data_IF_906373085993
#
_entry.id   IF_906373085993
#
_cell.length_a   1.000
_cell.length_b   1.000
_cell.length_c   1.000
_cell.angle_alpha   90.00
_cell.angle_beta   90.00
_cell.angle_gamma   90.00
#
_symmetry.space_group_name_H-M   'P 1'
#
loop_
_entity.id
_entity.type
_entity.pdbx_description
1 polymer ?
#
# COMPACT_ATOMS: atom_id res chain seq x y z
N UNK A 1 -54.77 11.79 28.19
CA UNK A 1 -54.50 11.96 26.82
C UNK A 1 -53.03 12.04 26.25
N UNK A 2 -52.36 13.19 27.30
CA UNK A 2 -50.85 13.69 26.69
C UNK A 2 -49.87 12.13 26.92
N UNK A 3 -50.44 11.24 27.88
CA UNK A 3 -49.47 10.24 28.38
C UNK A 3 -49.11 9.12 27.15
N UNK A 4 -49.99 8.96 26.24
CA UNK A 4 -50.23 8.44 24.90
C UNK A 4 -48.97 8.05 24.22
N UNK A 5 -49.14 9.69 23.54
CA UNK A 5 -48.34 10.44 22.48
C UNK A 5 -47.25 9.89 23.33
N UNK A 6 -46.13 10.09 24.00
CA UNK A 6 -45.00 10.00 24.21
C UNK A 6 -44.51 8.34 23.98
N UNK A 7 -45.17 7.62 24.15
CA UNK A 7 -44.96 5.93 23.74
C UNK A 7 -45.58 6.05 22.54
N UNK A 8 -45.89 6.50 21.84
CA UNK A 8 -45.92 6.52 20.34
C UNK A 8 -44.45 7.08 19.80
N UNK A 9 -44.54 7.57 19.96
CA UNK A 9 -43.51 8.84 19.51
C UNK A 9 -41.70 8.12 19.93
N UNK A 10 -41.59 7.64 21.62
CA UNK A 10 -40.43 6.62 21.29
C UNK A 10 -40.48 5.26 20.67
N UNK A 11 -41.72 4.67 20.01
CA UNK A 11 -42.03 3.46 19.35
C UNK A 11 -40.91 3.23 18.06
N UNK A 12 -41.99 5.08 17.36
CA UNK A 12 -41.43 5.17 16.01
C UNK A 12 -39.71 5.97 15.76
N UNK A 13 -38.85 6.41 17.25
CA UNK A 13 -37.32 6.41 17.35
C UNK A 13 -36.82 5.65 17.23
N UNK A 14 -37.50 4.51 17.50
CA UNK A 14 -36.36 2.89 18.01
C UNK A 14 -36.48 2.39 16.47
N UNK A 15 -37.48 2.46 15.58
CA UNK A 15 -37.73 2.35 14.07
C UNK A 15 -36.86 2.46 13.27
N UNK A 16 -36.36 4.21 13.67
CA UNK A 16 -35.41 4.48 12.63
C UNK A 16 -33.92 4.42 12.92
N UNK A 17 -33.38 3.70 13.83
CA UNK A 17 -32.00 3.32 14.37
C UNK A 17 -31.94 1.83 13.79
N UNK A 18 -32.02 1.16 12.47
CA UNK A 18 -32.20 -0.24 12.34
C UNK A 18 -30.74 0.62 10.79
N UNK A 19 -29.54 0.73 10.81
CA UNK A 19 -29.26 0.77 9.46
C UNK A 19 -29.04 -0.52 9.13
N UNK A 20 -29.63 -0.72 7.69
CA UNK A 20 -29.31 -1.90 7.45
C UNK A 20 -27.87 -2.17 7.29
N UNK A 21 -27.73 -3.43 7.53
CA UNK A 21 -25.97 -4.04 6.90
C UNK A 21 -26.25 -4.67 6.32
N UNK A 22 -25.75 -3.48 5.03
CA UNK A 22 -25.86 -4.16 3.82
C UNK A 22 -25.03 -4.96 3.29
N UNK A 23 -24.73 -6.32 3.53
CA UNK A 23 -24.36 -7.63 2.99
C UNK A 23 -23.84 -7.27 1.22
N UNK A 24 -23.33 -6.82 0.64
CA UNK A 24 -23.16 -6.91 -0.75
C UNK A 24 -22.55 -8.54 -1.16
N UNK A 25 -23.49 -8.83 -1.55
CA UNK A 25 -23.74 -9.92 -2.45
C UNK A 25 -23.82 -10.01 -3.85
N UNK A 26 -23.06 -10.49 -4.58
CA UNK A 26 -22.27 -10.44 -5.82
C UNK A 26 -22.81 -12.10 -6.74
N UNK A 27 -23.91 -11.47 -7.54
CA UNK A 27 -23.52 -12.46 -8.31
C UNK A 27 -23.18 -12.68 -9.61
N UNK A 28 -22.24 -14.39 -9.43
CA UNK A 28 -21.60 -14.38 -10.58
C UNK A 28 -21.56 -15.74 -11.51
N UNK A 29 -21.28 -15.48 -12.72
CA UNK A 29 -21.05 -16.56 -13.69
C UNK A 29 -20.11 -17.43 -13.11
N UNK A 30 -20.03 -18.94 -13.70
CA UNK A 30 -18.20 -19.49 -14.03
C UNK A 30 -19.04 -20.87 -14.68
N UNK A 31 -18.06 -20.85 -15.92
CA UNK A 31 -17.84 -21.83 -16.89
C UNK A 31 -16.46 -22.98 -16.88
N UNK A 32 -16.97 -24.40 -17.31
CA UNK A 32 -16.04 -24.97 -17.51
C UNK A 32 -16.46 -26.17 -18.79
N UNK A 33 -15.02 -26.68 -19.55
CA UNK A 33 -15.75 -27.86 -20.55
C UNK A 33 -15.45 -28.92 -19.47
N UNK A 34 -16.22 -29.85 -19.91
CA UNK A 34 -15.97 -31.15 -19.59
C UNK A 34 -15.54 -32.06 -20.54
N UNK A 35 -13.90 -32.76 -19.60
CA UNK A 35 -13.14 -33.01 -20.37
C UNK A 35 -13.03 -34.73 -20.34
N UNK A 36 -13.28 -35.42 -20.90
CA UNK A 36 -12.81 -37.62 -20.50
C UNK A 36 -14.11 -37.58 -19.82
N UNK A 37 -15.66 -36.90 -19.89
CA UNK A 37 -16.76 -36.97 -19.09
C UNK A 37 -16.78 -36.97 -17.25
N UNK A 38 -15.83 -36.50 -16.88
CA UNK A 38 -15.67 -35.82 -15.62
C UNK A 38 -16.28 -34.51 -15.11
N UNK A 39 -17.17 -34.85 -15.01
CA UNK A 39 -18.61 -33.60 -14.49
C UNK A 39 -18.40 -33.13 -13.61
N UNK A 40 -17.80 -34.00 -12.15
CA UNK A 40 -17.54 -33.48 -10.78
C UNK A 40 -16.24 -32.32 -11.09
N UNK A 41 -14.87 -32.58 -11.71
CA UNK A 41 -13.90 -31.73 -11.97
C UNK A 41 -14.39 -30.55 -12.75
N UNK A 42 -15.59 -30.75 -13.73
CA UNK A 42 -16.39 -29.78 -14.58
C UNK A 42 -16.55 -28.84 -13.83
N UNK A 43 -17.36 -29.28 -12.57
CA UNK A 43 -18.55 -28.80 -11.75
C UNK A 43 -17.73 -27.49 -11.22
N UNK A 44 -16.43 -28.53 -10.27
CA UNK A 44 -15.57 -27.46 -9.56
C UNK A 44 -14.70 -26.87 -10.13
N UNK A 45 -14.21 -26.54 -11.00
CA UNK A 45 -13.74 -25.75 -12.38
C UNK A 45 -14.51 -24.90 -12.60
N UNK A 46 -15.98 -24.74 -12.73
CA UNK A 46 -16.95 -23.74 -13.22
C UNK A 46 -17.03 -23.05 -11.87
N UNK A 47 -17.10 -23.76 -10.67
CA UNK A 47 -17.15 -23.03 -9.34
C UNK A 47 -16.38 -22.08 -8.98
N UNK A 48 -15.26 -22.45 -8.99
CA UNK A 48 -13.92 -21.80 -9.13
C UNK A 48 -13.73 -20.70 -10.39
N UNK A 49 -14.46 -20.70 -11.16
CA UNK A 49 -14.25 -19.19 -12.18
C UNK A 49 -15.27 -18.47 -12.03
N UNK A 50 -16.41 -18.83 -11.67
CA UNK A 50 -17.49 -18.26 -10.94
C UNK A 50 -16.84 -17.48 -9.73
N UNK A 51 -16.38 -17.76 -8.86
CA UNK A 51 -15.46 -16.90 -7.69
C UNK A 51 -14.81 -16.41 -8.49
N UNK A 52 -13.78 -16.37 -9.73
CA UNK A 52 -12.95 -15.23 -10.10
C UNK A 52 -13.86 -14.21 -10.54
N UNK A 53 -14.62 -14.61 -11.36
CA UNK A 53 -15.38 -13.73 -11.81
C UNK A 53 -16.27 -12.51 -10.83
N UNK A 54 -16.81 -13.26 -9.48
CA UNK A 54 -17.51 -12.56 -8.07
C UNK A 54 -16.12 -11.56 -8.05
N UNK A 55 -14.90 -12.12 -7.69
CA UNK A 55 -13.78 -11.13 -6.79
C UNK A 55 -13.71 -10.10 -8.00
N UNK A 56 -13.69 -9.99 -9.66
CA UNK A 56 -13.25 -9.30 -9.90
C UNK A 56 -14.26 -8.14 -10.03
N UNK A 57 -15.68 -8.30 -10.16
CA UNK A 57 -16.96 -7.90 -10.06
C UNK A 57 -16.86 -6.48 -8.71
N UNK A 58 -16.51 -7.40 -7.75
CA UNK A 58 -15.77 -7.16 -6.44
C UNK A 58 -14.70 -6.06 -6.33
N UNK A 59 -13.96 -5.68 -7.62
CA UNK A 59 -13.04 -4.48 -7.66
C UNK A 59 -11.57 -5.17 -6.86
N UNK A 60 -11.14 -6.58 -6.65
CA UNK A 60 -9.96 -7.10 -6.35
C UNK A 60 -8.96 -7.17 -7.77
N UNK A 61 -7.95 -6.94 -7.58
CA UNK A 61 -6.57 -6.97 -8.83
C UNK A 61 -6.45 -8.47 -8.57
N UNK A 62 -6.60 -9.34 -9.91
CA UNK A 62 -6.18 -10.96 -9.68
C UNK A 62 -4.43 -10.47 -10.53
N UNK A 63 -3.53 -9.89 -9.68
CA UNK A 63 -2.10 -10.24 -10.26
C UNK A 63 -1.82 -11.16 -9.68
N UNK A 64 -1.70 -12.39 -10.91
CA UNK A 64 -1.00 -13.85 -10.02
C UNK A 64 0.47 -13.55 -9.22
N UNK A 65 0.34 -14.04 -8.38
CA UNK A 65 0.71 -15.39 -8.02
C UNK A 65 0.60 -16.45 -7.03
N UNK A 66 0.06 -17.73 -6.80
CA UNK A 66 -0.47 -18.31 -5.49
C UNK A 66 -1.25 -17.91 -4.79
N UNK A 67 -2.33 -18.17 -5.27
CA UNK A 67 -3.46 -18.42 -4.49
C UNK A 67 -4.55 -19.64 -4.63
N UNK A 68 -4.30 -19.94 -3.74
CA UNK A 68 -5.23 -21.79 -4.34
C UNK A 68 -6.38 -22.06 -3.33
N UNK A 69 -7.28 -21.79 -4.79
CA UNK A 69 -8.76 -21.51 -4.53
C UNK A 69 -9.55 -23.28 -4.15
N UNK A 70 -9.20 -23.20 -2.52
CA UNK A 70 -9.45 -24.40 -1.76
C UNK A 70 -11.19 -24.05 -2.01
N UNK A 71 -11.86 -25.25 -2.32
CA UNK A 71 -13.28 -25.23 -2.36
C UNK A 71 -13.56 -26.42 -1.62
N UNK A 72 -14.49 -26.36 -0.58
CA UNK A 72 -14.66 -27.67 0.73
C UNK A 72 -16.01 -27.64 0.98
N UNK A 73 -17.07 -28.62 0.42
CA UNK A 73 -18.08 -28.41 0.87
C UNK A 73 -18.87 -28.86 2.57
N UNK A 74 -19.28 -28.50 3.26
CA UNK A 74 -19.94 -28.44 4.48
C UNK A 74 -21.15 -28.53 4.60
N UNK A 75 -22.27 -29.16 4.76
CA UNK A 75 -23.73 -28.88 5.08
C UNK A 75 -24.14 -28.35 4.11
N UNK A 76 -24.17 -28.30 2.52
CA UNK A 76 -25.10 -27.81 1.73
C UNK A 76 -24.06 -26.33 1.50
N UNK A 77 -23.59 -25.66 2.05
CA UNK A 77 -22.39 -24.48 1.92
C UNK A 77 -21.37 -24.23 1.36
N UNK A 78 -21.05 -23.73 0.12
CA UNK A 78 -19.86 -24.04 -0.29
C UNK A 78 -18.96 -22.82 0.29
N UNK A 79 -17.69 -23.28 0.80
CA UNK A 79 -16.69 -22.53 1.68
C UNK A 79 -15.64 -22.55 0.56
N UNK A 80 -15.46 -21.13 -0.39
CA UNK A 80 -14.27 -20.73 -0.71
C UNK A 80 -13.43 -20.00 -0.12
N UNK A 81 -11.99 -20.40 0.37
CA UNK A 81 -11.24 -19.86 1.26
C UNK A 81 -9.89 -18.73 0.21
N UNK A 82 -9.80 -17.64 -0.40
CA UNK A 82 -9.03 -16.79 -0.56
C UNK A 82 -9.04 -15.66 0.29
N UNK A 83 -7.84 -16.54 1.17
CA UNK A 83 -7.49 -15.39 2.32
C UNK A 83 -8.73 -14.77 2.74
N UNK A 84 -9.78 -14.93 3.43
CA UNK A 84 -10.76 -14.82 3.87
C UNK A 84 -11.63 -13.13 2.98
N UNK A 85 -11.73 -13.32 1.97
CA UNK A 85 -12.53 -12.33 0.80
C UNK A 85 -13.48 -12.94 -0.01
N UNK A 86 -13.64 -14.08 0.68
CA UNK A 86 -15.10 -14.73 0.59
C UNK A 86 -15.28 -15.57 1.74
N UNK A 87 -16.59 -14.68 2.15
CA UNK A 87 -17.38 -15.66 3.40
C UNK A 87 -17.82 -16.49 3.47
N UNK A 88 -18.88 -16.56 2.54
CA UNK A 88 -20.16 -17.94 1.93
C UNK A 88 -20.23 -17.71 -0.08
N UNK A 89 -20.54 -18.64 -0.23
CA UNK A 89 -20.66 -18.74 -1.80
C UNK A 89 -21.98 -19.54 -1.74
N UNK A 90 -23.41 -19.82 -2.31
CA UNK A 90 -24.25 -20.60 -2.66
C UNK A 90 -23.99 -20.69 -3.95
N UNK A 91 -24.54 -21.99 -4.73
CA UNK A 91 -24.74 -21.92 -5.96
C UNK A 91 -26.50 -21.99 -5.79
N UNK A 92 -27.04 -20.89 -6.78
CA UNK A 92 -28.36 -20.81 -6.75
C UNK A 92 -28.92 -21.44 -8.81
N UNK A 93 -28.00 -21.68 -9.67
CA UNK A 93 -28.04 -22.37 -10.70
C UNK A 93 -27.06 -23.17 -11.30
N UNK A 94 -27.55 -24.15 -11.61
CA UNK A 94 -26.26 -25.24 -12.61
C UNK A 94 -26.94 -25.88 -13.54
N UNK A 95 -26.55 -25.74 -14.77
CA UNK A 95 -26.57 -26.59 -15.95
C UNK A 95 -25.80 -26.99 -16.77
N UNK A 96 -25.87 -28.06 -17.49
CA UNK A 96 -24.83 -28.96 -18.65
C UNK A 96 -25.34 -28.64 -19.65
N UNK A 97 -24.97 -27.95 -20.44
CA UNK A 97 -25.32 -27.84 -21.90
C UNK A 97 -24.04 -27.79 -23.04
N UNK A 98 -24.02 -28.75 -24.03
CA UNK A 98 -22.74 -28.99 -25.33
C UNK A 98 -21.58 -29.20 -24.72
N UNK A 99 -21.74 -29.75 -23.40
CA UNK A 99 -20.57 -30.14 -23.00
C UNK A 99 -19.40 -29.07 -22.30
N UNK A 100 -20.21 -27.88 -21.38
CA UNK A 100 -19.96 -27.09 -21.13
C UNK A 100 -20.60 -27.13 -19.55
N UNK A 101 -20.44 -27.32 -18.55
CA UNK A 101 -21.25 -27.27 -17.14
C UNK A 101 -20.81 -25.74 -16.86
N UNK A 102 -21.86 -25.35 -16.58
CA UNK A 102 -22.21 -23.54 -16.34
C UNK A 102 -22.80 -23.40 -14.89
N UNK A 103 -21.92 -22.83 -13.90
CA UNK A 103 -22.68 -22.32 -12.54
C UNK A 103 -22.80 -21.14 -12.29
N UNK A 104 -23.94 -20.83 -11.74
CA UNK A 104 -24.48 -19.35 -11.24
C UNK A 104 -24.30 -18.96 -9.56
N UNK A 105 -23.69 -18.07 -9.31
CA UNK A 105 -23.24 -18.27 -7.28
C UNK A 105 -23.67 -17.03 -7.12
N UNK A 106 -24.62 -16.79 -5.22
CA UNK A 106 -24.07 -15.82 -4.87
C UNK A 106 -23.26 -15.49 -4.09
N UNK A 107 -22.29 -14.50 -3.93
CA UNK A 107 -21.00 -14.75 -3.33
C UNK A 107 -21.26 -13.99 -2.24
N UNK A 108 -21.24 -14.14 -1.28
CA UNK A 108 -21.06 -13.26 0.46
C UNK A 108 -19.67 -12.46 0.10
N UNK A 109 -19.56 -11.54 -0.70
CA UNK A 109 -17.58 -10.84 -0.62
C UNK A 109 -17.92 -9.93 0.37
N UNK A 110 -17.31 -10.05 1.83
CA UNK A 110 -16.79 -9.31 2.65
C UNK A 110 -15.65 -8.07 1.74
N UNK A 111 -16.03 -6.90 1.93
CA UNK A 111 -14.63 -6.52 1.15
C UNK A 111 -13.28 -6.23 3.16
N UNK A 112 -12.55 -6.85 2.97
CA UNK A 112 -11.94 -6.66 3.65
C UNK A 112 -10.92 -5.38 4.27
N UNK A 113 -11.74 -4.57 3.25
CA UNK A 113 -11.39 -2.77 3.40
C UNK A 113 -12.45 -2.23 4.31
N UNK A 114 -13.50 -3.24 4.71
CA UNK A 114 -14.68 -2.64 5.18
C UNK A 114 -14.88 -3.10 6.77
N UNK A 115 -14.01 -4.14 6.69
CA UNK A 115 -13.93 -4.88 8.53
C UNK A 115 -12.41 -4.77 8.42
N UNK A 116 -11.98 -3.49 8.89
CA UNK A 116 -11.08 -2.99 9.66
C UNK A 116 -11.20 -4.18 11.20
N UNK A 117 -10.48 -5.75 11.02
CA UNK A 117 -10.34 -5.95 12.09
C UNK A 117 -9.78 -4.43 12.79
N UNK A 118 -9.88 -4.04 13.64
CA UNK A 118 -9.66 -2.32 14.05
C UNK A 118 -8.23 -2.00 13.75
N UNK A 119 -7.56 -1.85 12.76
CA UNK A 119 -6.43 -1.11 12.85
C UNK A 119 -6.10 -0.75 13.76
N UNK A 120 -4.86 -1.43 14.69
CA UNK A 120 -4.79 -1.15 16.05
C UNK A 120 -4.38 -0.13 16.32
N UNK A 121 -5.45 1.14 16.87
CA UNK A 121 -4.75 2.26 17.11
C UNK A 121 -4.27 1.93 18.82
N UNK A 122 -3.06 1.88 18.10
CA UNK A 122 -1.72 1.67 19.57
C UNK A 122 -1.56 3.46 19.90
N UNK A 123 -1.57 4.01 20.67
CA UNK A 123 -1.13 5.13 21.13
C UNK A 123 0.28 5.26 21.13
N UNK A 124 1.10 4.71 20.32
CA UNK A 124 2.54 4.47 20.05
C UNK A 124 2.38 5.60 18.77
N UNK A 125 3.33 6.71 18.38
CA UNK A 125 3.81 6.51 17.00
C UNK A 125 4.91 5.97 16.19
N UNK A 126 4.77 6.27 14.71
CA UNK A 126 5.32 4.75 13.94
C UNK A 126 6.17 5.89 13.35
N UNK A 127 8.00 5.18 12.99
CA UNK A 127 8.70 6.10 12.29
C UNK A 127 8.60 5.10 11.21
N UNK A 128 8.93 6.61 9.71
CA UNK A 128 8.68 6.22 8.70
C UNK A 128 9.68 6.95 8.06
N UNK A 129 10.77 6.46 7.12
CA UNK A 129 11.62 7.00 6.52
C UNK A 129 11.56 7.39 4.79
N UNK A 130 11.06 8.61 4.44
CA UNK A 130 10.39 8.85 3.18
C UNK A 130 12.21 8.64 2.40
N UNK A 131 12.56 8.19 1.12
CA UNK A 131 13.56 8.45 0.26
C UNK A 131 13.23 8.56 -1.04
N UNK A 132 14.03 9.66 -1.70
CA UNK A 132 13.83 9.82 -2.96
C UNK A 132 13.14 9.08 -3.89
N UNK A 133 13.10 9.60 -4.78
CA UNK A 133 12.28 8.84 -5.69
C UNK A 133 12.81 9.08 -7.23
N UNK A 134 13.13 7.63 -7.50
CA UNK A 134 14.06 7.56 -9.34
C UNK A 134 13.42 7.76 -10.02
N UNK A 135 13.93 8.91 -11.49
CA UNK A 135 13.11 9.13 -12.26
C UNK A 135 13.60 8.02 -13.05
N UNK A 136 12.70 7.68 -13.93
CA UNK A 136 12.97 6.47 -14.91
C UNK A 136 12.58 7.10 -16.31
N UNK A 137 12.89 8.08 -15.90
CA UNK A 137 12.38 8.95 -17.79
C UNK A 137 12.79 10.55 -17.21
N UNK A 138 14.50 10.48 -17.22
CA UNK A 138 15.10 11.84 -16.56
C UNK A 138 14.71 12.88 -18.29
N UNK A 139 14.25 12.81 -19.12
CA UNK A 139 14.06 13.49 -20.50
C UNK A 139 12.73 13.94 -20.24
N UNK A 140 11.82 13.05 -19.49
CA UNK A 140 10.57 13.96 -18.70
C UNK A 140 10.47 15.25 -18.50
N UNK A 141 11.61 15.68 -17.45
CA UNK A 141 11.27 16.43 -16.39
C UNK A 141 12.32 17.94 -16.69
N UNK A 142 12.39 17.65 -18.21
CA UNK A 142 13.09 19.31 -19.12
C UNK A 142 12.34 20.54 -19.11
N UNK A 143 10.81 20.31 -19.57
CA UNK A 143 10.47 21.24 -19.28
C UNK A 143 9.67 21.91 -18.06
N UNK A 144 9.55 23.10 -18.01
CA UNK A 144 9.67 23.82 -16.63
C UNK A 144 10.63 23.53 -15.46
N UNK A 145 12.04 22.59 -15.90
CA UNK A 145 13.34 22.51 -15.81
C UNK A 145 12.93 21.73 -13.75
N UNK A 146 12.14 20.74 -13.73
CA UNK A 146 11.59 19.58 -13.03
C UNK A 146 12.44 18.70 -12.45
N UNK A 147 14.22 19.16 -12.30
CA UNK A 147 15.10 18.44 -11.99
C UNK A 147 15.20 17.65 -10.93
N UNK A 148 14.60 18.68 -10.00
CA UNK A 148 14.35 18.42 -8.46
C UNK A 148 13.27 17.46 -8.07
N UNK A 149 12.76 17.06 -8.85
CA UNK A 149 11.49 16.09 -8.51
C UNK A 149 11.50 14.87 -7.48
N UNK A 150 12.97 14.45 -7.73
CA UNK A 150 13.05 13.13 -7.44
C UNK A 150 13.45 13.50 -5.57
N UNK A 151 13.84 14.32 -5.28
CA UNK A 151 13.86 15.01 -3.72
C UNK A 151 12.62 15.34 -3.28
N UNK A 152 11.88 16.51 -4.42
CA UNK A 152 10.79 17.11 -4.05
C UNK A 152 9.57 16.43 -3.56
N UNK A 153 9.36 15.41 -4.36
CA UNK A 153 8.05 14.09 -4.07
C UNK A 153 8.78 13.61 -2.75
N UNK A 154 9.54 13.39 -2.32
CA UNK A 154 9.82 13.07 -0.91
C UNK A 154 9.72 13.71 -0.15
N UNK A 155 9.90 15.15 0.23
CA UNK A 155 10.23 15.64 0.54
C UNK A 155 8.13 16.52 1.16
N UNK A 156 7.66 16.18 -0.46
CA UNK A 156 6.53 16.56 -0.04
C UNK A 156 5.50 15.92 0.49
N UNK A 157 5.43 14.49 0.20
CA UNK A 157 5.09 13.30 0.67
C UNK A 157 5.34 13.31 2.45
N UNK A 158 6.44 13.63 2.56
CA UNK A 158 7.28 13.46 4.39
C UNK A 158 6.51 14.65 5.07
N UNK A 159 6.17 16.19 3.99
CA UNK A 159 5.53 16.95 5.47
C UNK A 159 4.06 16.76 4.86
N UNK A 160 3.30 16.23 4.15
CA UNK A 160 2.09 15.99 4.40
C UNK A 160 1.45 14.82 5.29
N UNK A 161 2.71 13.38 5.52
CA UNK A 161 2.08 13.04 6.75
C UNK A 161 2.38 13.58 7.81
N UNK A 162 3.19 14.40 7.97
CA UNK A 162 3.47 15.30 9.34
C UNK A 162 2.52 15.60 9.78
N UNK A 163 1.43 16.41 9.81
CA UNK A 163 0.01 17.13 10.55
C UNK A 163 -1.01 15.93 10.87
N UNK A 164 -0.80 14.52 9.95
CA UNK A 164 -2.31 13.64 10.03
C UNK A 164 -2.35 12.70 10.75
N UNK A 165 -1.23 11.99 11.50
CA UNK A 165 -1.45 11.04 12.10
C UNK A 165 -0.31 10.48 13.11
N UNK A 166 -0.46 9.64 13.82
CA UNK A 166 0.63 8.96 14.82
C UNK A 166 1.69 8.55 14.38
N UNK A 167 2.56 9.18 13.58
CA UNK A 167 3.48 9.06 12.49
C UNK A 167 4.78 9.67 13.06
N UNK A 168 5.93 9.45 13.15
CA UNK A 168 7.26 9.84 13.15
C UNK A 168 7.81 10.02 11.63
N UNK A 169 7.56 11.03 10.58
CA UNK A 169 8.18 10.95 9.56
C UNK A 169 9.56 11.69 9.33
N UNK A 170 10.32 10.86 8.83
CA UNK A 170 11.61 11.35 8.16
C UNK A 170 11.86 11.36 6.85
N UNK A 171 13.48 12.23 6.40
CA UNK A 171 13.50 12.31 5.02
C UNK A 171 14.44 11.94 4.73
N UNK A 172 14.64 11.36 3.63
CA UNK A 172 16.31 11.51 3.05
C UNK A 172 16.06 11.97 1.36
N UNK A 173 16.11 13.09 1.27
CA UNK A 173 15.11 13.21 -0.27
C UNK A 173 16.56 13.04 -1.21
N UNK A 174 18.05 12.67 -1.06
CA UNK A 174 19.21 11.95 -1.50
C UNK A 174 19.22 11.06 -1.83
N UNK A 175 18.90 9.96 -1.14
CA UNK A 175 18.97 8.58 -0.47
C UNK A 175 18.08 7.90 -1.83
N UNK A 176 18.60 7.37 -2.43
CA UNK A 176 17.71 6.08 -3.45
C UNK A 176 17.99 5.09 -3.13
N UNK A 177 16.90 4.19 -3.18
CA UNK A 177 17.25 2.51 -2.71
C UNK A 177 17.24 1.91 -3.49
N UNK A 178 16.46 1.98 -5.14
CA UNK A 178 15.84 1.74 -5.93
C UNK A 178 17.60 1.99 -7.38
N UNK A 179 17.55 0.85 -7.92
CA UNK A 179 18.20 1.26 -9.30
C UNK A 179 16.95 1.08 -10.08
N UNK A 180 17.15 2.76 -10.75
CA UNK A 180 16.39 2.67 -11.47
C UNK A 180 15.67 1.58 -12.69
N UNK A 181 16.38 0.80 -13.03
CA UNK A 181 15.89 -0.57 -13.95
C UNK A 181 15.29 -1.83 -13.31
N UNK A 182 14.26 -1.86 -13.55
CA UNK A 182 13.16 -2.87 -12.71
C UNK A 182 14.01 -4.43 -13.28
N UNK A 183 14.64 -4.23 -14.87
CA UNK A 183 14.77 -5.86 -15.17
C UNK A 183 16.52 -6.00 -14.37
N UNK A 184 17.10 -4.90 -13.53
CA UNK A 184 18.68 -5.17 -12.70
C UNK A 184 18.27 -5.06 -11.77
N UNK A 185 17.28 -4.73 -11.05
CA UNK A 185 16.72 -4.48 -9.24
C UNK A 185 16.33 -5.78 -8.99
N UNK A 186 16.97 -6.84 -8.21
CA UNK A 186 16.31 -7.65 -8.02
C UNK A 186 16.03 -7.54 -6.73
N UNK A 187 15.07 -8.10 -6.89
CA UNK A 187 14.18 -7.87 -5.62
C UNK A 187 14.20 -8.20 -4.15
N UNK A 188 15.48 -8.99 -4.11
CA UNK A 188 16.32 -9.17 -3.00
C UNK A 188 17.10 -8.39 -2.56
N UNK A 189 18.06 -7.23 -3.38
CA UNK A 189 18.54 -6.34 -3.48
C UNK A 189 18.48 -5.36 -2.17
N UNK A 190 17.03 -4.96 -2.70
CA UNK A 190 16.16 -3.95 -1.95
C UNK A 190 15.97 -4.56 -0.84
N UNK A 191 15.38 -5.67 0.05
CA UNK A 191 15.07 -5.61 1.38
C UNK A 191 16.35 -5.37 1.86
N UNK A 192 17.42 -5.90 1.26
CA UNK A 192 19.40 -5.81 2.64
C UNK A 192 19.03 -4.20 2.56
N UNK A 193 18.62 -3.26 1.22
CA UNK A 193 19.30 -2.14 1.42
C UNK A 193 17.96 -1.41 2.51
N UNK A 194 16.85 -1.98 2.53
CA UNK A 194 15.74 -1.62 3.48
C UNK A 194 16.13 -1.54 4.50
N UNK A 195 16.20 -2.68 5.02
CA UNK A 195 16.81 -3.29 6.41
C UNK A 195 18.27 -2.32 6.86
N UNK A 196 19.06 -1.95 6.01
CA UNK A 196 20.36 -1.39 6.24
C UNK A 196 20.04 -0.18 6.76
N UNK A 197 18.84 0.62 5.81
CA UNK A 197 18.48 1.64 5.98
C UNK A 197 17.66 1.78 7.16
N UNK A 198 17.18 0.87 7.35
CA UNK A 198 15.73 1.33 8.49
C UNK A 198 16.38 1.29 9.65
N UNK A 199 17.61 0.82 9.89
CA UNK A 199 18.96 0.55 11.14
C UNK A 199 19.66 1.82 11.64
N UNK A 200 20.16 2.52 9.91
CA UNK A 200 20.78 3.34 10.18
C UNK A 200 20.08 4.88 10.60
N UNK A 201 18.95 5.10 10.30
CA UNK A 201 18.10 6.20 10.72
C UNK A 201 16.96 5.39 11.29
N UNK A 202 16.96 4.62 12.27
CA UNK A 202 16.39 4.20 13.38
C UNK A 202 14.95 4.23 13.04
N UNK A 203 14.24 3.73 11.96
CA UNK A 203 12.81 3.97 11.39
C UNK A 203 12.09 2.37 11.42
N UNK A 204 10.94 2.56 11.82
CA UNK A 204 9.99 1.07 11.80
C UNK A 204 9.87 1.02 10.40
N UNK A 205 9.67 2.23 9.20
CA UNK A 205 9.26 1.97 8.07
C UNK A 205 10.08 2.60 6.89
N UNK A 206 10.32 1.96 5.60
CA UNK A 206 10.73 3.35 5.01
C UNK A 206 9.88 3.05 3.36
N UNK A 207 9.72 4.03 3.16
CA UNK A 207 9.08 4.34 1.75
C UNK A 207 9.79 4.56 0.80
N UNK A 208 9.57 4.17 -0.58
CA UNK A 208 10.49 4.20 -1.40
C UNK A 208 9.59 4.58 -2.49
N UNK A 209 10.08 4.81 -4.02
CA UNK A 209 9.55 5.13 -5.03
C UNK A 209 10.24 5.71 -6.17
N UNK A 210 9.24 5.40 -7.18
CA UNK A 210 9.83 6.04 -8.80
C UNK A 210 8.99 6.75 -9.66
N UNK A 211 9.43 7.53 -10.10
CA UNK A 211 9.13 8.79 -10.78
C UNK A 211 8.98 7.76 -12.25
N UNK A 212 7.35 7.64 -12.70
CA UNK A 212 7.24 6.80 -14.28
C UNK A 212 6.60 7.40 -15.03
N UNK A 213 6.12 8.96 -14.49
CA UNK A 213 5.83 9.25 -16.08
C UNK A 213 5.86 11.16 -15.70
N UNK A 214 6.41 11.93 -16.68
CA UNK A 214 6.57 13.13 -16.44
C UNK A 214 6.03 13.59 -17.62
N UNK A 215 5.76 13.49 -18.62
CA UNK A 215 6.05 13.48 -19.61
C UNK A 215 4.71 14.16 -20.24
N UNK A 216 5.21 15.25 -21.39
CA UNK A 216 3.72 16.06 -21.95
C UNK A 216 3.66 15.13 -22.93
N UNK A 217 2.26 14.77 -23.59
CA UNK A 217 1.55 14.59 -24.68
C UNK A 217 2.16 14.90 -25.75
N UNK A 218 2.56 16.25 -25.96
CA UNK A 218 3.79 16.46 -27.41
C UNK A 218 4.72 17.27 -26.75
N UNK A 219 6.05 16.60 -26.62
CA UNK A 219 6.90 17.01 -25.96
C UNK A 219 7.76 18.21 -27.19
N UNK A 220 7.91 17.73 -28.29
CA UNK A 220 8.69 18.22 -29.34
C UNK A 220 7.91 20.00 -30.03
N UNK A 221 6.54 19.84 -29.08
CA UNK A 221 5.47 21.27 -30.30
C UNK A 221 6.42 22.40 -30.07
N UNK A 222 7.07 22.71 -28.58
CA UNK A 222 7.24 23.40 -28.08
C UNK A 222 9.33 23.80 -28.91
N UNK A 223 9.32 22.79 -29.62
CA UNK A 223 11.12 23.27 -30.13
C UNK A 223 11.32 24.01 -30.92
N UNK A 224 10.02 23.83 -32.04
CA UNK A 224 9.23 24.28 -33.54
C UNK A 224 8.81 25.88 -33.68
N UNK A 225 8.65 26.52 -32.44
CA UNK A 225 8.10 27.88 -32.34
C UNK A 225 9.22 29.30 -31.72
N UNK A 226 10.26 29.09 -31.97
CA UNK A 226 10.92 30.65 -31.68
C UNK A 226 10.26 31.67 -32.31
N UNK A 227 9.24 31.59 -33.05
CA UNK A 227 8.55 33.07 -34.08
C UNK A 227 7.44 33.21 -33.85
N UNK A 228 6.58 32.14 -32.92
CA UNK A 228 4.84 31.91 -32.57
C UNK A 228 4.96 32.37 -31.08
N UNK A 229 5.93 33.41 -30.48
CA UNK A 229 5.84 33.74 -28.71
C UNK A 229 4.52 34.32 -28.01
N UNK A 230 3.68 35.03 -29.70
CA UNK A 230 2.70 35.84 -29.21
C UNK A 230 1.03 35.59 -30.02
N UNK A 231 1.34 34.09 -30.32
CA UNK A 231 0.59 33.84 -31.62
C UNK A 231 -0.55 32.46 -30.89
N UNK A 232 -0.53 32.04 -29.94
CA UNK A 232 -1.79 30.60 -29.94
C UNK A 232 -2.77 30.75 -28.51
N UNK A 233 -3.19 31.55 -28.18
CA UNK A 233 -4.63 31.29 -27.75
C UNK A 233 -5.90 30.99 -28.72
N UNK A 234 -5.14 31.60 -30.28
CA UNK A 234 -6.34 31.15 -31.21
C UNK A 234 -6.25 30.00 -32.05
N UNK A 235 -4.82 29.38 -32.28
CA UNK A 235 -4.53 28.03 -33.28
C UNK A 235 -4.86 26.84 -32.02
N UNK A 236 -5.18 26.88 -31.10
CA UNK A 236 -6.04 25.26 -30.34
C UNK A 236 -7.33 25.26 -30.52
N UNK A 237 -7.95 26.04 -30.58
CA UNK A 237 -9.60 26.09 -31.11
C UNK A 237 -9.45 25.86 -33.14
N UNK A 238 -8.69 26.04 -33.35
CA UNK A 238 -8.16 25.69 -34.94
C UNK A 238 -7.33 24.50 -35.50
N UNK A 239 -7.37 23.60 -34.67
CA UNK A 239 -7.52 22.10 -34.59
C UNK A 239 -8.76 21.20 -34.40
N UNK A 240 -9.03 21.73 -33.47
CA UNK A 240 -10.71 20.89 -32.97
C UNK A 240 -11.33 20.97 -34.38
N UNK A 241 -11.75 21.94 -35.10
CA UNK A 241 -12.66 21.91 -36.19
C UNK A 241 -12.59 20.91 -37.06
N UNK A 242 -11.23 19.63 -37.04
CA UNK A 242 -11.03 18.84 -38.03
C UNK A 242 -11.13 17.04 -37.26
N UNK A 243 -12.12 17.41 -36.20
CA UNK A 243 -12.92 15.90 -36.24
C UNK A 243 -12.12 14.95 -35.63
N UNK A 244 -10.35 15.66 -35.03
CA UNK A 244 -9.62 14.56 -34.34
C UNK A 244 -9.95 15.29 -32.82
N UNK A 245 -9.95 14.78 -31.65
CA UNK A 245 -9.48 15.16 -30.32
C UNK A 245 -8.07 14.38 -29.95
N UNK A 246 -6.68 15.27 -30.71
CA UNK A 246 -5.58 15.22 -30.24
C UNK A 246 -6.14 15.78 -28.56
N UNK A 247 -5.61 15.38 -27.46
CA UNK A 247 -5.24 16.02 -26.25
C UNK A 247 -4.50 17.59 -26.13
N UNK A 248 -4.94 18.09 -25.50
CA UNK A 248 -4.38 19.35 -25.09
C UNK A 248 -3.20 18.84 -25.30
N UNK A 249 -1.95 20.20 -26.27
CA UNK A 249 -0.62 19.84 -26.38
C UNK A 249 0.09 20.13 -25.24
N UNK A 250 -0.30 20.97 -24.39
CA UNK A 250 0.18 20.83 -23.03
C UNK A 250 -0.84 20.32 -22.03
N UNK A 251 -0.74 19.32 -21.81
CA UNK A 251 -1.66 18.21 -21.19
C UNK A 251 -0.15 17.50 -20.55
N UNK A 252 0.13 17.08 -19.67
CA UNK A 252 1.23 16.20 -19.08
C UNK A 252 1.01 15.54 -17.96
N UNK A 253 1.14 14.29 -18.24
CA UNK A 253 1.38 13.34 -17.05
C UNK A 253 2.21 13.18 -15.91
N UNK A 254 1.49 12.90 -15.26
CA UNK A 254 2.06 12.72 -13.78
C UNK A 254 1.72 11.27 -13.20
N UNK A 255 2.88 10.76 -13.07
CA UNK A 255 2.67 9.13 -12.33
C UNK A 255 3.97 8.76 -11.70
N UNK A 256 3.36 8.13 -10.74
CA UNK A 256 4.59 7.70 -9.44
C UNK A 256 4.42 6.33 -9.25
N UNK A 257 5.22 5.55 -8.73
CA UNK A 257 5.02 4.55 -7.56
C UNK A 257 5.59 4.81 -6.85
N UNK A 258 4.72 4.27 -5.54
CA UNK A 258 5.10 4.36 -3.98
C UNK A 258 5.33 3.20 -2.91
N UNK A 259 5.85 2.81 -2.70
CA UNK A 259 6.21 1.41 -1.84
C UNK A 259 6.09 1.72 -0.40
N UNK A 260 5.60 1.00 0.68
CA UNK A 260 6.01 1.14 1.76
C UNK A 260 6.52 -0.25 2.04
N UNK A 261 7.85 -0.70 2.95
CA UNK A 261 8.43 -1.40 3.57
C UNK A 261 8.66 -1.41 4.88
N UNK A 262 8.63 -2.70 5.31
CA UNK A 262 8.82 -3.26 6.84
C UNK A 262 10.21 -2.85 7.18
N UNK A 263 10.64 -1.84 7.73
CA UNK A 263 12.54 -1.65 8.02
C UNK A 263 13.19 -3.32 8.53
N UNK A 264 12.55 -3.89 9.33
CA UNK A 264 13.00 -5.12 9.99
C UNK A 264 13.05 -6.51 9.19
N UNK A 265 11.78 -7.03 8.44
CA UNK A 265 12.36 -7.60 7.32
C UNK A 265 12.70 -7.66 5.56
N UNK A 266 12.48 -6.09 5.68
CA UNK A 266 12.43 -5.43 4.60
C UNK A 266 11.74 -5.52 3.17
N UNK A 267 10.27 -6.54 3.55
CA UNK A 267 9.55 -6.84 3.02
C UNK A 267 8.27 -5.42 2.64
N UNK A 268 7.93 -5.59 1.39
CA UNK A 268 7.29 -4.42 0.79
C UNK A 268 5.37 -4.90 1.46
N UNK A 269 4.86 -3.94 2.02
CA UNK A 269 3.90 -3.81 2.51
C UNK A 269 2.53 -3.43 1.76
N UNK A 270 3.26 -2.11 0.78
CA UNK A 270 2.19 -2.05 0.31
C UNK A 270 2.50 -1.15 -0.97
N UNK A 271 2.24 -0.93 -2.22
CA UNK A 271 2.53 -1.01 -3.53
C UNK A 271 1.35 -0.61 -4.28
N UNK A 272 1.77 1.12 -4.69
CA UNK A 272 0.77 1.46 -5.69
C UNK A 272 1.45 2.65 -6.35
N UNK A 273 1.06 2.66 -8.14
CA UNK A 273 0.80 3.33 -8.86
C UNK A 273 -0.02 4.38 -9.01
N UNK A 274 0.36 5.75 -8.62
CA UNK A 274 -0.56 6.85 -9.00
C UNK A 274 -0.55 7.62 -9.91
N UNK A 275 -1.71 8.21 -11.08
CA UNK A 275 -1.36 9.03 -12.11
C UNK A 275 -2.69 9.81 -11.81
N UNK A 276 -2.11 10.84 -12.62
CA UNK A 276 -2.88 12.14 -13.02
C UNK A 276 -2.18 12.54 -14.24
N UNK A 277 -3.34 13.72 -15.10
CA UNK A 277 -3.20 14.90 -15.52
C UNK A 277 -3.46 15.80 -15.73
N UNK A 278 -2.66 17.28 -16.35
CA UNK A 278 -2.86 18.27 -16.17
C UNK A 278 -1.92 19.15 -17.06
N UNK A 279 -2.65 20.59 -17.11
CA UNK A 279 -1.95 21.36 -18.12
C UNK A 279 -1.08 21.72 -17.53
N UNK A 280 0.19 21.98 -18.53
CA UNK A 280 1.39 22.88 -18.38
C UNK A 280 0.50 24.41 -18.88
N UNK A 281 0.68 25.37 -18.32
CA UNK A 281 0.24 26.80 -18.33
C UNK A 281 1.21 27.71 -17.60
N UNK A 282 2.82 27.27 -17.26
CA UNK A 282 3.63 27.63 -17.02
C UNK A 282 3.97 28.51 -18.26
N UNK A 283 4.77 29.44 -18.27
CA UNK A 283 5.91 29.53 -19.03
C UNK A 283 6.67 28.71 -19.50
N UNK A 284 7.28 27.94 -21.01
CA UNK A 284 7.85 26.51 -21.12
C UNK A 284 9.11 26.91 -20.93
N UNK A 285 9.87 28.42 -20.95
CA UNK A 285 11.16 28.74 -20.84
C UNK A 285 11.82 28.54 -19.51
N UNK A 286 10.28 29.05 -18.47
CA UNK A 286 10.95 29.48 -16.90
C UNK A 286 11.66 27.84 -16.47
N UNK A 287 12.50 27.75 -15.62
CA UNK A 287 12.77 27.25 -14.43
C UNK A 287 11.86 27.28 -13.59
N UNK A 288 10.68 26.60 -13.03
CA UNK A 288 9.25 26.77 -12.83
C UNK A 288 9.92 25.83 -11.28
N UNK A 289 10.77 24.40 -11.80
CA UNK A 289 11.27 23.46 -10.86
C UNK A 289 9.69 22.81 -10.01
N UNK A 290 10.31 21.82 -9.54
CA UNK A 290 9.13 21.00 -8.90
C UNK A 290 8.74 21.23 -7.20
N UNK A 291 7.39 21.51 -7.08
CA UNK A 291 6.70 21.67 -5.86
C UNK A 291 7.06 23.24 -5.55
N UNK A 292 7.63 24.45 -6.87
CA UNK A 292 7.95 25.48 -5.90
C UNK A 292 6.59 26.39 -5.97
N UNK A 293 6.28 27.44 -5.55
CA UNK A 293 5.39 28.38 -5.59
C UNK A 293 4.38 28.06 -6.95
N UNK A 294 5.73 28.55 -8.22
CA UNK A 294 5.22 28.68 -9.39
C UNK A 294 4.36 27.91 -10.24
N UNK A 295 5.25 26.55 -9.80
CA UNK A 295 4.86 24.93 -9.99
C UNK A 295 3.00 24.60 -9.53
N UNK A 296 3.06 25.27 -8.31
CA UNK A 296 1.58 25.27 -7.77
C UNK A 296 0.85 25.92 -7.90
N UNK A 297 0.93 26.97 -8.76
CA UNK A 297 -0.31 27.82 -9.27
C UNK A 297 -0.49 27.39 -10.79
N UNK A 298 -0.30 26.02 -11.69
CA UNK A 298 -0.43 25.99 -12.83
C UNK A 298 -1.19 24.77 -12.42
N UNK A 299 -2.10 24.28 -13.41
CA UNK A 299 -3.42 23.77 -13.48
C UNK A 299 -2.68 21.77 -13.34
N UNK A 300 -1.37 21.60 -13.85
CA UNK A 300 -0.33 20.16 -13.76
C UNK A 300 -0.20 20.35 -12.24
N UNK A 301 0.28 21.26 -11.60
CA UNK A 301 0.26 21.45 -9.77
C UNK A 301 -0.55 21.16 -9.26
N UNK A 302 -1.64 21.61 -9.14
CA UNK A 302 -2.81 21.54 -9.09
C UNK A 302 -3.42 19.76 -8.35
N UNK A 303 -3.10 19.27 -10.31
CA UNK A 303 -3.22 18.17 -10.21
C UNK A 303 -2.18 17.08 -9.64
N UNK A 304 -1.34 17.29 -9.55
CA UNK A 304 -0.01 16.58 -8.89
C UNK A 304 -0.11 16.80 -7.42
N UNK A 305 -0.98 17.78 -6.79
CA UNK A 305 -0.99 18.24 -5.27
C UNK A 305 -2.50 17.65 -4.93
N UNK A 306 -2.71 17.14 -5.63
CA UNK A 306 -4.44 16.59 -5.25
C UNK A 306 -3.98 15.33 -5.11
N UNK A 307 -3.13 14.60 -6.03
CA UNK A 307 -2.41 12.70 -6.02
C UNK A 307 -1.41 12.70 -5.21
N UNK A 308 -0.85 13.55 -4.85
CA UNK A 308 0.09 13.43 -3.41
C UNK A 308 -0.49 13.55 -2.13
N UNK A 309 -1.74 14.65 -2.37
CA UNK A 309 -2.59 14.57 -0.69
C UNK A 309 -3.27 12.92 -0.76
N UNK A 310 -3.46 12.25 -2.01
CA UNK A 310 -4.37 11.37 -1.91
C UNK A 310 -3.39 10.16 -1.64
N UNK A 311 -1.85 10.34 -1.85
CA UNK A 311 -1.07 8.99 -2.01
C UNK A 311 -0.24 9.02 -0.20
N UNK A 312 -0.06 10.39 0.08
CA UNK A 312 -0.06 10.57 1.50
C UNK A 312 -1.11 10.06 2.67
N UNK A 313 -2.47 10.19 2.54
CA UNK A 313 -3.44 9.57 3.26
C UNK A 313 -3.31 8.41 3.03
N UNK A 314 -3.49 7.55 1.71
CA UNK A 314 -3.63 6.25 1.75
C UNK A 314 -2.42 5.81 2.52
N UNK A 315 -0.95 6.03 2.10
CA UNK A 315 0.34 5.67 2.73
C UNK A 315 0.27 5.56 4.13
N UNK A 316 -0.45 7.14 5.10
CA UNK A 316 -0.02 6.75 6.34
C UNK A 316 -1.58 5.45 6.65
N UNK A 317 -2.52 5.44 6.43
CA UNK A 317 -3.44 4.73 6.75
C UNK A 317 -2.64 3.59 6.39
N UNK A 318 -2.22 2.95 5.87
CA UNK A 318 -1.59 1.43 5.57
C UNK A 318 -0.23 1.34 6.82
N UNK A 319 0.07 2.65 7.28
CA UNK A 319 1.56 2.58 8.15
C UNK A 319 0.79 2.40 9.04
N UNK A 320 -0.25 3.48 9.66
CA UNK A 320 -0.90 2.96 10.92
C UNK A 320 -1.65 2.17 10.94
N UNK A 321 -2.01 0.96 10.59
CA UNK A 321 -2.22 -0.46 10.37
C UNK A 321 -1.45 -1.21 10.67
N UNK A 322 0.06 -0.75 10.62
CA UNK A 322 0.85 -2.19 10.73
C UNK A 322 1.27 -1.63 12.43
N UNK A 323 1.84 -2.87 12.88
CA UNK A 323 2.22 -3.15 14.50
C UNK A 323 3.23 -2.21 14.71
N UNK A 324 3.33 -1.30 16.09
CA UNK A 324 3.81 -0.57 16.53
C UNK A 324 5.02 -2.33 16.96
N UNK A 325 6.55 -1.75 16.39
CA UNK A 325 7.45 -2.18 16.89
C UNK A 325 8.99 -1.30 17.24
N UNK A 326 9.43 -1.34 17.66
CA UNK A 326 10.98 -0.79 18.52
C UNK A 326 12.23 -1.90 18.35
N UNK A 327 13.33 -1.48 17.92
CA UNK A 327 14.59 -2.44 18.52
C UNK A 327 14.77 -2.46 19.61
N UNK A 328 15.02 -3.54 20.03
CA UNK A 328 15.62 -3.56 22.01
C UNK A 328 17.17 -4.13 22.19
N UNK A 329 17.86 -3.59 22.77
CA UNK A 329 18.81 -3.69 23.30
C UNK A 329 19.27 -4.13 24.81
N UNK A 330 19.22 -5.58 24.73
CA UNK A 330 19.54 -6.22 26.07
C UNK A 330 21.04 -5.82 26.29
N UNK A 331 21.19 -5.14 27.98
CA UNK A 331 22.22 -4.82 29.04
C UNK A 331 23.20 -6.22 28.76
N UNK A 332 24.56 -6.33 28.82
CA UNK A 332 24.82 -7.37 29.62
C UNK A 332 25.55 -7.41 30.97
N UNK A 333 25.31 -6.45 31.16
CA UNK A 333 25.56 -5.77 32.95
C UNK A 333 24.46 -5.62 34.10
N UNK A 334 23.53 -5.15 33.96
CA UNK A 334 22.78 -4.56 34.79
C UNK A 334 20.96 -5.01 34.54
N UNK A 335 20.83 -6.18 33.79
CA UNK A 335 19.60 -6.93 33.18
C UNK A 335 18.48 -5.54 33.18
N UNK A 336 18.72 -4.49 32.38
CA UNK A 336 17.90 -3.71 31.88
C UNK A 336 18.14 -3.77 30.12
N UNK A 337 16.72 -3.53 29.76
CA UNK A 337 16.74 -3.80 28.18
C UNK A 337 16.65 -2.23 27.54
N UNK A 338 17.16 -1.62 26.82
CA UNK A 338 16.94 -0.19 26.01
C UNK A 338 15.78 -1.01 24.46
N UNK A 339 14.98 -0.15 24.90
CA UNK A 339 13.99 -0.57 23.79
C UNK A 339 14.21 1.49 22.64
N UNK A 340 14.35 1.24 21.45
CA UNK A 340 15.15 2.02 20.79
C UNK A 340 13.83 3.05 20.38
N UNK A 341 12.80 3.77 21.18
CA UNK A 341 11.73 4.02 21.00
C UNK A 341 11.04 4.93 22.34
N UNK A 342 10.66 6.31 22.58
CA UNK A 342 10.91 7.20 23.75
C UNK A 342 9.30 7.74 23.69
N UNK A 343 9.59 8.56 24.72
CA UNK A 343 8.43 9.95 24.80
C UNK A 343 7.89 10.37 23.22
N UNK A 344 8.78 10.74 22.34
CA UNK A 344 9.20 11.05 21.26
C UNK A 344 7.49 10.20 20.06
N UNK A 345 7.77 9.01 20.49
CA UNK A 345 6.99 7.79 19.94
C UNK A 345 6.35 7.28 20.79
N UNK A 346 5.51 8.04 21.81
CA UNK A 346 4.52 8.16 22.60
C UNK A 346 4.78 6.83 23.70
N UNK A 347 5.49 6.67 23.85
CA UNK A 347 5.95 5.80 24.95
C UNK A 347 5.79 6.09 26.56
N UNK A 348 5.66 5.42 27.30
CA UNK A 348 5.43 6.20 28.87
C UNK A 348 5.55 4.95 29.46
N UNK A 349 5.88 5.24 31.24
CA UNK A 349 6.56 4.36 32.39
C UNK A 349 4.81 3.50 32.76
N UNK A 350 5.68 2.72 32.82
CA UNK A 350 4.45 1.18 32.67
C UNK A 350 3.96 0.67 31.48
N UNK A 351 4.12 0.98 30.02
CA UNK A 351 3.82 0.53 29.15
C UNK A 351 4.52 -0.93 28.95
N UNK A 352 3.97 -1.86 28.45
CA UNK A 352 4.12 -3.60 28.22
C UNK A 352 4.34 -3.86 26.86
N UNK A 353 5.16 -4.11 26.12
CA UNK A 353 5.63 -4.97 24.92
C UNK A 353 5.95 -6.22 24.74
N UNK A 354 5.83 -7.00 24.17
CA UNK A 354 5.88 -8.53 23.76
C UNK A 354 7.03 -8.20 23.17
N UNK A 355 8.34 -9.20 23.67
CA UNK A 355 9.10 -9.37 22.64
C UNK A 355 9.79 -10.77 21.97
N UNK A 356 10.18 -10.05 20.56
CA UNK A 356 10.08 -10.92 19.73
C UNK A 356 11.52 -11.06 19.61
N UNK A 357 12.39 -12.33 19.29
CA UNK A 357 13.71 -12.84 18.99
C UNK A 357 13.35 -12.38 17.10
N UNK A 358 14.76 -12.08 16.68
CA UNK A 358 14.86 -11.95 14.77
C UNK A 358 15.54 -13.33 14.69
N UNK A 359 15.02 -14.19 13.66
CA UNK A 359 15.50 -15.15 14.06
C UNK A 359 15.10 -15.22 11.82
N UNK A 360 15.99 -16.70 11.80
CA UNK A 360 15.60 -16.65 10.40
C UNK A 360 14.87 -18.14 9.74
N UNK A 361 14.11 -17.66 9.15
CA UNK A 361 13.65 -19.54 8.55
C UNK A 361 13.75 -19.40 6.80
N UNK A 362 14.55 -20.74 6.86
CA UNK A 362 15.22 -21.65 5.42
C UNK A 362 14.45 -21.19 4.37
N UNK A 363 14.65 -21.41 3.23
CA UNK A 363 13.54 -21.82 2.05
C UNK A 363 12.92 -23.34 2.42
N UNK A 364 11.77 -23.26 2.56
CA UNK A 364 10.74 -24.67 2.19
C UNK A 364 11.02 -25.41 0.70
N UNK A 365 12.23 -26.25 0.50
CA UNK A 365 12.23 -26.55 -0.43
C UNK A 365 11.41 -26.56 -1.90
N UNK A 366 11.76 -25.60 -2.60
CA UNK A 366 11.17 -24.85 -4.06
C UNK A 366 12.58 -25.83 -4.68
N UNK A 367 11.96 -26.87 -5.38
CA UNK A 367 12.72 -27.81 -6.59
C UNK A 367 13.30 -26.38 -7.43
N UNK A 368 14.50 -27.14 -7.95
CA UNK A 368 15.22 -25.76 -8.43
C UNK A 368 14.61 -26.06 -9.96
N UNK A 369 13.66 -24.21 -10.50
CA UNK A 369 13.50 -23.88 -11.44
C UNK A 369 14.86 -23.45 -12.15
N UNK A 370 16.27 -24.54 -12.54
CA UNK A 370 17.52 -23.57 -12.81
C UNK A 370 16.81 -22.23 -13.33
N UNK A 371 17.61 -21.51 -12.57
CA UNK A 371 18.36 -20.31 -13.10
C UNK A 371 18.95 -19.32 -11.91
N UNK A 372 20.16 -19.22 -11.15
CA UNK A 372 21.04 -18.19 -10.87
C UNK A 372 20.61 -17.88 -9.20
N UNK A 373 21.54 -18.46 -8.59
CA UNK A 373 22.63 -17.66 -7.53
C UNK A 373 21.79 -16.54 -6.66
N UNK A 374 21.34 -16.24 -6.83
CA UNK A 374 20.46 -14.39 -6.59
C UNK A 374 19.22 -14.44 -5.35
N UNK A 375 19.04 -15.74 -4.74
CA UNK A 375 17.82 -15.52 -3.26
C UNK A 375 18.70 -16.10 -2.33
N UNK A 376 18.39 -15.48 -1.14
CA UNK A 376 18.75 -15.34 0.45
C UNK A 376 18.68 -16.51 0.65
N UNK A 377 19.75 -16.61 1.29
CA UNK A 377 19.82 -18.24 2.38
C UNK A 377 18.46 -18.80 3.06
N UNK A 378 17.51 -17.13 3.33
CA UNK A 378 16.65 -17.57 4.22
C UNK A 378 15.86 -16.07 4.43
N UNK A 379 14.24 -15.69 5.20
CA UNK A 379 14.01 -14.84 5.17
C UNK A 379 14.32 -14.76 6.84
N UNK A 380 14.21 -13.20 6.94
CA UNK A 380 13.83 -12.98 8.44
C UNK A 380 12.48 -13.06 9.13
N UNK A 381 12.41 -13.28 10.65
CA UNK A 381 11.31 -13.33 11.14
C UNK A 381 11.59 -13.30 12.34
N UNK A 382 10.26 -12.86 12.80
CA UNK A 382 10.47 -12.49 14.52
C UNK A 382 9.44 -13.38 15.46
N UNK A 383 10.54 -14.22 16.02
CA UNK A 383 10.09 -15.57 16.76
C UNK A 383 9.87 -14.86 18.28
N UNK A 384 8.04 -15.15 18.16
CA UNK A 384 7.53 -14.92 19.79
C UNK A 384 8.38 -15.49 21.04
N UNK A 385 9.38 -14.13 21.37
CA UNK A 385 9.23 -15.29 23.23
C UNK A 385 8.27 -14.88 23.90
N UNK A 386 8.20 -16.04 24.90
CA UNK A 386 6.97 -15.67 26.32
C UNK A 386 7.55 -14.43 27.23
N UNK A 387 8.58 -13.97 26.60
CA UNK A 387 9.58 -12.84 27.84
C UNK A 387 8.27 -11.13 27.72
N UNK A 388 7.87 -10.77 28.55
CA UNK A 388 6.93 -9.25 28.30
C UNK A 388 7.91 -8.28 28.96
N UNK A 389 8.10 -7.34 28.18
CA UNK A 389 8.41 -6.02 28.92
C UNK A 389 8.25 -5.07 29.36
N UNK A 390 8.45 -4.57 30.41
CA UNK A 390 7.60 -3.30 31.09
C UNK A 390 8.71 -2.18 31.42
N UNK A 391 7.96 -1.01 30.60
CA UNK A 391 8.58 0.65 30.64
C UNK A 391 9.10 1.14 32.13
N UNK A 392 10.06 1.06 32.53
CA UNK A 392 10.54 1.67 33.70
C UNK A 392 11.05 3.12 34.07
N UNK A 393 11.63 3.64 32.53
CA UNK A 393 12.09 4.78 32.01
C UNK A 393 11.69 5.27 31.07
N UNK A 394 11.81 6.72 30.96
CA UNK A 394 11.21 6.99 29.43
C UNK A 394 11.84 8.44 29.14
N UNK A 395 12.87 8.27 27.46
CA UNK A 395 13.31 9.79 27.24
C UNK A 395 13.11 9.75 26.25
N UNK A 396 13.58 11.05 25.59
CA UNK A 396 12.98 11.03 24.54
C UNK A 396 12.93 10.20 23.00
N UNK A 397 13.84 9.72 23.29
CA UNK A 397 14.00 8.97 21.72
C UNK A 397 14.25 7.66 22.25
N UNK A 398 14.54 6.97 23.26
CA UNK A 398 14.27 5.83 24.06
C UNK A 398 14.36 5.37 25.72
N UNK A 399 13.61 4.14 25.21
CA UNK A 399 12.94 4.02 26.94
C UNK A 399 13.57 2.55 27.67
N UNK A 400 14.11 2.67 28.76
CA UNK A 400 14.75 1.65 29.61
C UNK A 400 12.88 1.04 30.32
N UNK A 401 13.26 -0.30 30.48
CA UNK A 401 12.73 -1.00 30.54
C UNK A 401 13.24 -2.84 31.94
N UNK A 402 12.50 -3.47 31.80
CA UNK A 402 12.62 -4.73 32.75
C UNK A 402 11.62 -6.13 32.16
N UNK A 403 12.21 -7.03 32.08
CA UNK A 403 11.79 -8.57 31.45
C UNK A 403 11.70 -9.51 32.55
N UNK A 404 10.66 -10.21 32.59
CA UNK A 404 10.32 -11.33 33.04
C UNK A 404 10.91 -12.29 33.04
N UNK A 405 11.44 -13.04 31.66
CA UNK A 405 12.50 -13.83 31.11
C UNK A 405 13.69 -13.46 30.85
N UNK A 406 14.76 -14.12 30.85
CA UNK A 406 16.15 -13.77 31.00
C UNK A 406 15.91 -13.70 29.13
N UNK A 407 16.59 -12.92 28.49
CA UNK A 407 17.04 -12.47 27.42
C UNK A 407 18.21 -13.02 26.82
N UNK A 408 19.00 -13.41 25.51
CA UNK A 408 20.33 -13.50 25.13
C UNK A 408 21.27 -12.43 25.12
N UNK A 409 22.07 -11.66 25.48
CA UNK A 409 22.79 -10.65 25.20
C UNK A 409 22.76 -10.36 23.70
N UNK A 410 23.50 -11.50 23.00
CA UNK A 410 23.80 -11.58 21.89
C UNK A 410 22.41 -11.82 20.35
N UNK A 411 21.22 -11.76 20.84
CA UNK A 411 19.94 -12.14 20.04
C UNK A 411 19.73 -10.62 19.81
N UNK A 412 19.03 -10.40 18.34
CA UNK A 412 18.57 -9.12 17.99
C UNK A 412 16.89 -9.05 18.39
N UNK A 413 16.34 -8.35 19.26
CA UNK A 413 14.93 -8.24 19.93
C UNK A 413 13.84 -7.01 19.20
N UNK A 414 12.76 -7.11 19.08
CA UNK A 414 12.16 -6.21 18.72
C UNK A 414 11.42 -6.76 19.71
N UNK A 415 10.44 -5.05 20.42
CA UNK A 415 9.82 -4.83 21.44
C UNK A 415 8.57 -4.55 20.74
N UNK A 416 6.81 -5.78 20.47
CA UNK A 416 5.71 -5.42 20.29
C UNK A 416 5.24 -4.71 20.40
N UNK A 417 4.40 -3.49 19.89
CA UNK A 417 2.97 -3.29 21.06
C UNK A 417 1.52 -4.30 20.84
N UNK A 418 1.44 -4.80 21.79
CA UNK A 418 -0.21 -5.47 22.07
C UNK A 418 -1.45 -4.71 20.78
#
# INVERSE_FOLDING_TARGET
>A
MLRSYVHIATFLALLIGAAAAQADIITAQGKSSVVNGDVTGARQAAIRDAARTALMQAGFDLRSSTNVINVTEVNDQIRVSTRGQIQAMDVIDESLQKGIYQVTVNADIRDSSIHAAECPVAPYSKSLLVTAFNNRKPQSVRVGKLYNAESAIAQTLAERLYPQQNLEVQTQPELTLASGNRLLSNHYEVFNAVQLVASQYQTQYVVTGTIEDMSMANPDYFRYNSLGRTGNRVGSTLKSWVGANPADIRERQFSFRLMLHDGVTGTRIFDKTYSTRGLWDADYTAATGFASPGFWATDYGQAADKLLSQAALELGQKALCQPFMAPVKVSARDSQVYVLAGANSGVNVGDTFNIYAEGEAPFANIEHFGTMALAPSAYKKLDHTSAQLQITQTYPGYSIGTFDAPLQPYLRYMAVAH
#
